data_IF_547656847208
#
_entry.id   IF_547656847208
#
_cell.length_a   1.000
_cell.length_b   1.000
_cell.length_c   1.000
_cell.angle_alpha   90.00
_cell.angle_beta   90.00
_cell.angle_gamma   90.00
#
_symmetry.space_group_name_H-M   'P 1'
#
loop_
_entity.id
_entity.type
_entity.pdbx_description
1 polymer ?
#
# COMPACT_ATOMS: atom_id res chain seq x y z
N UNK A 1 52.91 -12.58 20.63
CA UNK A 1 51.26 -13.01 21.42
C UNK A 1 50.11 -12.48 20.54
N UNK A 2 49.87 -13.28 19.78
CA UNK A 2 48.79 -13.18 18.53
C UNK A 2 47.58 -12.33 19.02
N UNK A 3 46.99 -11.56 18.79
CA UNK A 3 45.90 -10.80 19.18
C UNK A 3 44.74 -11.39 18.14
N UNK A 4 43.86 -12.66 18.09
CA UNK A 4 43.18 -12.76 16.92
C UNK A 4 41.94 -11.98 17.40
N UNK A 5 41.24 -10.88 16.02
CA UNK A 5 40.49 -10.28 16.00
C UNK A 5 39.07 -11.19 15.50
N UNK A 6 38.48 -11.62 15.86
CA UNK A 6 37.55 -12.69 15.42
C UNK A 6 36.07 -11.48 15.08
N UNK A 7 36.11 -11.45 13.98
CA UNK A 7 35.12 -10.65 12.93
C UNK A 7 34.04 -11.38 12.76
N UNK A 8 32.79 -11.36 13.74
CA UNK A 8 31.51 -11.98 13.95
C UNK A 8 30.74 -11.01 12.79
N UNK A 9 31.00 -11.85 11.10
CA UNK A 9 29.57 -11.75 9.98
C UNK A 9 28.09 -12.11 10.68
N UNK A 10 27.82 -11.55 10.92
CA UNK A 10 26.36 -11.47 11.54
C UNK A 10 25.48 -11.63 9.95
N UNK A 11 25.58 -12.59 9.73
CA UNK A 11 24.43 -12.96 8.39
C UNK A 11 23.44 -11.84 8.54
N UNK A 12 23.27 -11.18 7.81
CA UNK A 12 22.24 -10.20 7.86
C UNK A 12 20.73 -11.21 7.27
N UNK A 13 20.04 -11.69 8.18
CA UNK A 13 19.02 -12.87 7.53
C UNK A 13 17.63 -12.17 6.50
N UNK A 14 17.31 -12.76 5.60
CA UNK A 14 16.72 -12.48 4.40
C UNK A 14 15.31 -11.82 5.35
N UNK A 15 14.99 -10.44 5.74
CA UNK A 15 13.59 -10.54 6.45
C UNK A 15 12.59 -10.94 5.26
N UNK A 16 12.36 -11.24 3.89
CA UNK A 16 11.38 -10.94 3.37
C UNK A 16 10.28 -11.58 4.27
N UNK A 17 8.77 -11.30 4.31
CA UNK A 17 7.35 -11.62 4.89
C UNK A 17 6.60 -12.16 3.79
N UNK A 18 5.93 -13.24 4.29
CA UNK A 18 4.48 -13.56 3.66
C UNK A 18 3.42 -12.81 3.61
N UNK A 19 3.51 -12.04 2.72
CA UNK A 19 1.75 -11.50 2.53
C UNK A 19 0.31 -12.10 1.82
N UNK A 20 -0.72 -11.85 2.55
CA UNK A 20 -1.77 -12.61 1.67
C UNK A 20 -2.97 -11.57 1.54
N UNK A 21 -2.85 -10.45 0.91
CA UNK A 21 -3.92 -9.63 0.70
C UNK A 21 -4.74 -10.05 -0.92
N UNK A 22 -5.66 -10.27 -0.50
CA UNK A 22 -6.72 -10.76 -1.58
C UNK A 22 -7.43 -9.67 -2.16
N UNK A 23 -7.68 -8.71 -1.68
CA UNK A 23 -8.69 -7.79 -1.79
C UNK A 23 -8.62 -6.46 -1.30
N UNK A 24 -9.09 -4.93 -1.59
CA UNK A 24 -8.95 -3.87 -1.05
C UNK A 24 -10.77 -3.39 -1.76
N UNK A 25 -11.04 -2.64 -0.40
CA UNK A 25 -12.40 -1.86 -0.24
C UNK A 25 -11.83 -0.31 -0.13
N UNK A 26 -12.50 0.91 -0.35
CA UNK A 26 -12.38 1.98 -0.62
C UNK A 26 -13.48 2.73 0.05
N UNK A 27 -13.80 3.26 1.17
CA UNK A 27 -15.02 3.72 1.55
C UNK A 27 -14.63 5.77 1.60
N UNK A 28 -15.20 6.77 0.50
CA UNK A 28 -14.71 7.86 0.91
C UNK A 28 -15.58 8.67 1.68
N UNK A 29 -15.72 9.28 2.79
CA UNK A 29 -16.21 10.01 3.21
C UNK A 29 -16.71 11.36 2.46
N UNK A 30 -17.73 12.44 2.32
CA UNK A 30 -18.47 13.41 1.77
C UNK A 30 -17.64 14.31 1.48
N UNK A 31 -16.39 14.48 2.81
CA UNK A 31 -15.70 15.94 2.65
C UNK A 31 -14.79 15.71 2.57
N UNK A 32 -14.04 14.75 2.25
CA UNK A 32 -12.90 13.89 1.40
C UNK A 32 -11.52 15.01 1.02
N UNK A 33 -11.25 14.82 1.83
CA UNK A 33 -9.55 15.66 0.74
C UNK A 33 -10.28 17.62 0.47
N UNK A 34 -11.26 18.19 1.22
CA UNK A 34 -11.80 19.13 0.84
C UNK A 34 -12.82 19.09 -0.18
N UNK A 35 -13.37 18.08 -0.58
CA UNK A 35 -14.46 17.09 -1.06
C UNK A 35 -13.72 17.26 -2.79
N UNK A 36 -11.95 17.13 -2.55
CA UNK A 36 -11.47 16.77 -3.84
C UNK A 36 -10.85 15.36 -3.62
N UNK A 37 -10.92 14.49 -4.76
CA UNK A 37 -9.96 13.66 -5.05
C UNK A 37 -8.67 12.96 -4.47
N UNK A 38 -8.39 11.87 -3.84
CA UNK A 38 -7.52 11.50 -3.10
C UNK A 38 -6.97 10.42 -4.10
N UNK A 39 -5.61 10.17 -4.45
CA UNK A 39 -4.73 9.77 -5.21
C UNK A 39 -4.40 8.26 -3.73
N UNK A 40 -4.53 7.06 -3.89
CA UNK A 40 -4.18 6.07 -2.91
C UNK A 40 -3.49 5.03 -4.05
N UNK A 41 -1.88 4.89 -2.89
CA UNK A 41 -1.29 3.91 -3.85
C UNK A 41 -0.99 2.73 -3.10
N UNK A 42 -1.33 1.68 -3.24
CA UNK A 42 -0.87 0.18 -2.54
C UNK A 42 0.83 -0.40 -3.46
N UNK A 43 1.21 -0.68 -2.60
CA UNK A 43 2.72 -0.77 -2.98
C UNK A 43 3.10 -1.93 -2.47
N UNK A 44 3.67 -2.99 -3.28
CA UNK A 44 5.01 -4.35 -2.64
C UNK A 44 6.02 -3.22 -3.25
N UNK A 45 7.29 -4.23 -2.06
CA UNK A 45 8.54 -3.22 -2.06
C UNK A 45 9.45 -4.63 -2.02
N UNK A 46 9.68 -5.54 -3.48
CA UNK A 46 10.94 -6.38 -2.67
C UNK A 46 12.23 -6.54 -2.54
N UNK A 47 13.03 -4.90 -2.25
CA UNK A 47 14.65 -4.82 -2.02
C UNK A 47 14.31 -4.10 -0.44
N UNK A 48 15.29 -4.32 -0.10
CA UNK A 48 15.40 -4.15 1.50
C UNK A 48 15.63 -2.41 1.60
N UNK A 49 16.99 -2.40 1.14
CA UNK A 49 17.43 -0.81 0.93
C UNK A 49 16.19 0.15 0.58
N UNK A 50 15.66 -0.14 -0.61
CA UNK A 50 14.52 0.49 -0.89
C UNK A 50 13.55 0.08 -0.02
N UNK A 51 12.86 -0.58 0.93
CA UNK A 51 12.08 -0.57 1.67
C UNK A 51 12.47 0.41 3.42
N UNK A 52 13.29 -0.41 3.76
CA UNK A 52 13.98 0.88 4.45
C UNK A 52 14.23 2.27 4.65
N UNK A 53 13.70 2.62 3.54
CA UNK A 53 13.54 3.96 2.86
C UNK A 53 12.32 4.71 2.99
N UNK A 54 11.13 3.77 1.48
CA UNK A 54 9.86 3.90 1.72
C UNK A 54 8.86 4.06 2.88
N UNK A 55 9.29 2.86 3.56
CA UNK A 55 8.70 2.65 4.80
C UNK A 55 8.63 3.89 5.92
N UNK A 56 9.47 4.60 5.70
CA UNK A 56 9.46 6.06 6.32
C UNK A 56 9.36 7.45 5.67
N UNK A 57 8.39 6.88 4.46
CA UNK A 57 7.86 8.19 3.79
C UNK A 57 6.56 8.09 4.66
N UNK A 58 6.46 10.27 4.45
CA UNK A 58 4.41 10.53 4.62
C UNK A 58 3.99 10.28 2.94
N UNK A 59 2.96 10.48 2.84
CA UNK A 59 2.05 10.35 1.82
C UNK A 59 2.65 11.31 0.90
N UNK A 60 2.44 12.49 1.49
CA UNK A 60 3.37 13.68 0.72
C UNK A 60 4.22 13.84 0.05
N UNK A 61 5.38 13.19 0.72
CA UNK A 61 6.62 12.55 0.08
C UNK A 61 6.86 11.87 -0.91
N UNK A 62 5.85 10.74 -0.72
CA UNK A 62 6.23 9.78 -1.59
C UNK A 62 5.53 10.54 -3.01
N UNK A 63 4.42 11.08 -3.13
CA UNK A 63 3.72 11.45 -4.26
C UNK A 63 4.45 12.67 -4.72
N UNK A 64 5.34 13.41 -4.10
CA UNK A 64 6.11 13.97 -4.57
C UNK A 64 7.18 13.49 -5.46
N UNK A 65 7.77 12.13 -4.57
CA UNK A 65 8.87 11.58 -6.02
C UNK A 65 8.60 10.59 -6.37
N UNK A 66 7.36 10.22 -6.36
CA UNK A 66 6.69 8.93 -7.06
C UNK A 66 7.10 8.88 -8.69
N UNK A 67 6.98 9.46 -9.28
CA UNK A 67 7.86 9.75 -10.78
C UNK A 67 8.77 8.83 -10.75
N UNK A 68 9.70 9.98 -10.17
CA UNK A 68 11.07 9.25 -10.07
C UNK A 68 11.72 7.89 -9.16
N UNK A 69 10.86 7.59 -8.53
CA UNK A 69 11.08 6.75 -7.47
C UNK A 69 10.59 5.07 -8.41
N UNK A 70 9.37 4.85 -9.05
CA UNK A 70 8.90 4.24 -9.91
C UNK A 70 9.54 3.88 -10.86
N UNK A 71 10.42 5.01 -11.41
CA UNK A 71 10.86 4.86 -13.24
C UNK A 71 12.47 3.86 -12.53
N UNK A 72 13.13 4.37 -11.52
CA UNK A 72 14.36 4.33 -11.09
C UNK A 72 14.23 2.51 -10.24
N UNK A 73 12.95 2.33 -10.06
CA UNK A 73 12.93 1.06 -9.22
C UNK A 73 11.41 -0.34 -9.30
N UNK A 74 11.61 -0.31 -10.91
CA UNK A 74 10.37 -0.58 -11.55
C UNK A 74 10.34 -1.84 -11.05
N UNK A 75 11.51 -2.70 -11.04
CA UNK A 75 11.81 -4.28 -11.11
C UNK A 75 11.41 -4.60 -9.45
N UNK A 76 12.12 -3.46 -8.72
CA UNK A 76 11.64 -3.68 -7.21
C UNK A 76 10.13 -3.57 -6.35
N UNK A 77 9.57 -2.49 -6.89
CA UNK A 77 8.34 -2.66 -6.73
C UNK A 77 6.81 -2.80 -7.74
N UNK A 78 5.64 -3.48 -6.97
CA UNK A 78 4.38 -3.82 -7.68
C UNK A 78 3.91 -2.18 -7.52
N UNK A 79 2.83 -1.71 -7.71
CA UNK A 79 1.87 -0.43 -7.61
C UNK A 79 0.66 -0.80 -7.69
N UNK A 80 -0.28 -0.68 -7.08
CA UNK A 80 -2.12 -1.04 -7.51
C UNK A 80 -2.31 0.96 -7.45
N UNK A 81 -2.79 1.43 -7.99
CA UNK A 81 -3.27 3.35 -7.89
C UNK A 81 -5.00 3.06 -7.92
N UNK A 82 -5.11 4.30 -7.18
CA UNK A 82 -6.61 4.20 -6.92
C UNK A 82 -6.77 5.94 -6.84
N UNK A 83 -8.34 6.11 -7.55
CA UNK A 83 -8.52 7.95 -7.46
C UNK A 83 -9.66 7.79 -6.65
N UNK A 84 -10.21 7.71 -5.50
CA UNK A 84 -11.68 7.46 -5.12
C UNK A 84 -12.10 8.76 -5.26
N UNK A 85 -12.98 9.36 -5.38
CA UNK A 85 -13.77 10.09 -5.57
C UNK A 85 -14.44 10.29 -4.20
N UNK A 86 -14.88 11.77 -3.67
CA UNK A 86 -15.66 12.03 -2.35
C UNK A 86 -16.91 11.14 -2.56
N UNK A 87 -18.04 10.85 -1.64
CA UNK A 87 -18.69 10.30 -1.05
C UNK A 87 -19.10 8.93 -2.18
N UNK A 88 -17.75 8.07 -2.95
CA UNK A 88 -17.86 6.89 -3.67
C UNK A 88 -17.22 5.47 -2.52
N UNK A 89 -17.64 4.45 -3.01
CA UNK A 89 -17.47 3.30 -2.36
C UNK A 89 -16.70 2.18 -3.54
N UNK A 90 -15.92 1.88 -3.57
CA UNK A 90 -15.48 0.98 -4.12
C UNK A 90 -15.08 -0.40 -3.03
N UNK A 91 -16.04 -1.47 -3.75
CA UNK A 91 -16.43 -2.74 -2.91
C UNK A 91 -15.30 -3.75 -3.63
N UNK A 92 -14.55 -4.54 -2.38
CA UNK A 92 -13.76 -5.48 -2.79
C UNK A 92 -13.17 -5.53 -3.94
N UNK A 93 -12.15 -4.61 -4.67
CA UNK A 93 -11.47 -5.21 -5.70
C UNK A 93 -10.02 -6.07 -5.52
N UNK A 94 -10.20 -6.73 -6.33
CA UNK A 94 -9.05 -8.37 -6.12
C UNK A 94 -7.66 -7.76 -6.97
N UNK A 95 -7.02 -7.97 -5.82
CA UNK A 95 -5.46 -7.81 -5.80
C UNK A 95 -4.83 -8.39 -7.27
N UNK A 96 -4.66 -8.26 -8.53
CA UNK A 96 -4.47 -9.05 -9.21
C UNK A 96 -2.44 -9.37 -9.14
N UNK A 97 -1.99 -9.97 -9.37
CA UNK A 97 -0.64 -10.21 -9.50
C UNK A 97 -0.04 -10.11 -8.13
N UNK A 98 -0.58 -10.24 -7.11
CA UNK A 98 -0.12 -10.01 -5.90
C UNK A 98 1.17 -11.00 -5.58
N UNK A 99 2.44 -10.44 -4.74
CA UNK A 99 3.35 -11.76 -5.05
C UNK A 99 2.95 -11.68 -3.21
N UNK A 100 3.22 -12.87 -3.16
CA UNK A 100 3.06 -13.40 -1.38
C UNK A 100 4.05 -12.99 -0.35
N UNK A 101 5.76 -12.88 -1.69
CA UNK A 101 6.73 -12.89 -0.88
C UNK A 101 7.36 -11.27 -1.15
N UNK A 102 7.41 -10.75 -0.10
CA UNK A 102 8.49 -9.35 -0.43
C UNK A 102 8.85 -8.80 1.34
N UNK A 103 9.68 -7.62 1.04
CA UNK A 103 10.04 -7.05 2.24
C UNK A 103 9.13 -6.58 2.77
N UNK A 104 7.88 -5.62 1.98
CA UNK A 104 6.95 -5.59 2.84
C UNK A 104 5.88 -4.78 1.77
N UNK A 105 4.86 -4.41 2.27
CA UNK A 105 3.31 -3.45 1.83
C UNK A 105 2.87 -2.50 2.11
N UNK A 106 3.20 -1.27 1.38
CA UNK A 106 2.15 0.07 1.98
C UNK A 106 1.51 0.78 1.50
N UNK A 107 0.60 1.36 2.19
CA UNK A 107 -0.51 2.31 1.72
C UNK A 107 0.28 3.86 1.69
N UNK A 108 0.05 4.37 1.00
CA UNK A 108 0.32 5.59 0.69
C UNK A 108 -1.09 6.50 0.40
N UNK A 109 -1.38 7.54 0.83
CA UNK A 109 -2.81 8.91 0.60
C UNK A 109 -1.67 9.96 0.47
N UNK A 110 -2.11 10.97 -0.84
CA UNK A 110 -1.96 11.76 -1.11
C UNK A 110 -3.05 13.14 -0.23
N UNK A 111 -3.26 12.62 0.34
CA UNK A 111 -4.15 13.88 1.05
C UNK A 111 -2.84 15.20 1.16
N UNK A 112 -2.97 16.62 1.31
CA UNK A 112 -2.77 18.17 1.49
C UNK A 112 -1.84 18.08 3.16
N UNK A 113 -2.57 17.52 3.99
CA UNK A 113 -1.95 17.37 5.14
C UNK A 113 -0.56 16.78 5.76
N UNK A 114 0.19 17.17 6.46
CA UNK A 114 1.19 17.14 7.02
C UNK A 114 1.52 15.96 7.82
N UNK A 115 0.09 15.19 7.81
CA UNK A 115 0.50 14.14 8.51
C UNK A 115 1.12 12.71 7.82
N UNK A 116 1.05 11.93 8.56
CA UNK A 116 2.03 10.37 7.60
C UNK A 116 1.03 10.19 6.36
N UNK A 117 -0.48 9.70 6.59
CA UNK A 117 -0.86 9.56 5.25
C UNK A 117 -0.57 8.28 4.76
N UNK A 118 0.56 7.02 5.62
CA UNK A 118 0.95 6.25 4.83
C UNK A 118 0.86 5.28 6.23
N UNK A 119 0.34 3.68 5.88
CA UNK A 119 0.42 2.67 6.89
C UNK A 119 0.75 1.39 6.00
N UNK A 120 1.94 0.64 6.87
CA UNK A 120 2.68 -0.50 6.24
C UNK A 120 1.40 -2.09 6.78
N UNK A 121 0.96 -2.70 5.72
CA UNK A 121 0.12 -3.80 5.94
C UNK A 121 0.72 -4.44 6.63
N UNK A 122 0.29 -5.30 7.63
CA UNK A 122 0.74 -6.63 8.42
C UNK A 122 0.26 -8.16 7.02
N UNK A 123 1.25 -8.91 7.01
CA UNK A 123 1.64 -10.05 6.45
C UNK A 123 -0.16 -10.90 6.45
N UNK A 124 -0.66 -10.94 7.39
CA UNK A 124 -2.15 -12.04 7.71
C UNK A 124 -3.31 -11.08 7.33
N UNK A 125 -3.26 -10.28 6.84
CA UNK A 125 -4.20 -8.70 6.20
C UNK A 125 -4.23 -9.74 4.67
N UNK A 126 -5.83 -10.33 4.66
CA UNK A 126 -6.37 -10.66 3.56
C UNK A 126 -7.58 -10.06 2.75
N UNK A 127 -8.13 -9.35 3.78
CA UNK A 127 -8.94 -8.26 3.44
C UNK A 127 -8.72 -6.98 3.71
N UNK A 128 -8.41 -6.36 2.93
CA UNK A 128 -8.34 -4.64 3.28
C UNK A 128 -9.56 -3.73 3.40
N UNK A 129 -10.22 -2.93 4.16
CA UNK A 129 -10.74 -1.83 3.93
C UNK A 129 -10.46 -0.85 4.42
N UNK A 130 -10.37 0.24 3.76
CA UNK A 130 -9.56 1.91 3.77
C UNK A 130 -11.07 2.84 3.88
N UNK A 131 -11.55 3.50 5.10
CA UNK A 131 -12.12 4.85 5.19
C UNK A 131 -11.50 5.98 5.08
N UNK A 132 -11.75 6.59 4.40
CA UNK A 132 -11.21 8.18 4.07
C UNK A 132 -11.98 9.04 4.44
N UNK A 133 -11.15 9.88 5.00
CA UNK A 133 -11.85 11.28 6.13
C UNK A 133 -11.64 12.35 5.53
N UNK A 134 -11.97 13.41 6.24
CA UNK A 134 -11.73 14.65 5.57
C UNK A 134 -9.86 15.03 4.98
N UNK A 135 -9.32 14.86 6.18
CA UNK A 135 -7.78 15.05 6.09
C UNK A 135 -6.52 14.29 6.11
N UNK A 136 -7.24 13.22 6.49
CA UNK A 136 -6.28 11.75 6.86
C UNK A 136 -7.06 10.08 6.29
N UNK A 137 -6.78 9.05 6.62
CA UNK A 137 -7.72 7.97 6.82
C UNK A 137 -7.50 8.23 7.90
N UNK A 138 -9.47 7.76 8.23
CA UNK A 138 -10.16 7.50 9.45
C UNK A 138 -9.88 5.98 10.00
N UNK A 139 -9.93 5.11 8.81
CA UNK A 139 -9.87 3.92 9.15
C UNK A 139 -9.06 2.45 7.99
N UNK A 140 -8.57 1.91 9.14
CA UNK A 140 -7.81 0.76 7.88
C UNK A 140 -8.13 -0.49 9.12
N UNK A 141 -9.08 -1.49 8.43
CA UNK A 141 -9.23 -2.64 9.13
C UNK A 141 -9.20 -4.03 8.42
N UNK A 142 -8.42 -4.83 8.81
CA UNK A 142 -8.82 -5.99 8.41
C UNK A 142 -10.15 -6.55 8.45
N UNK A 143 -10.61 -7.23 7.39
CA UNK A 143 -12.33 -7.92 7.33
C UNK A 143 -11.91 -9.42 7.27
N UNK A 144 -12.11 -10.08 8.30
CA UNK A 144 -12.51 -11.82 8.64
C UNK A 144 -14.01 -11.59 7.70
N UNK A 145 -14.00 -12.98 6.55
CA UNK A 145 -14.41 -13.40 5.51
C UNK A 145 -15.84 -12.20 4.98
N UNK A 146 -15.60 -11.30 3.85
CA UNK A 146 -16.72 -11.15 3.51
C UNK A 146 -17.32 -11.95 2.96
N UNK A 147 -19.25 -11.89 3.23
CA UNK A 147 -20.27 -12.21 2.61
C UNK A 147 -20.33 -11.76 0.92
N UNK A 148 -20.41 -12.81 0.36
CA UNK A 148 -20.90 -12.63 -1.38
C UNK A 148 -21.84 -12.15 -1.49
N UNK A 149 -21.81 -11.09 -1.86
CA UNK A 149 -23.05 -9.82 -2.69
C UNK A 149 -22.40 -8.94 -3.58
N UNK A 150 -21.82 -9.00 -4.28
CA UNK A 150 -20.91 -7.90 -5.50
C UNK A 150 -21.78 -7.66 -5.87
N UNK A 151 -22.19 -5.77 -6.28
CA UNK A 151 -22.51 -5.14 -7.00
C UNK A 151 -21.49 -4.54 -7.76
N UNK A 152 -21.35 -4.69 -8.51
CA UNK A 152 -20.30 -4.06 -10.08
C UNK A 152 -20.42 -2.46 -9.85
N UNK A 153 -19.90 -1.58 -9.74
CA UNK A 153 -20.32 -0.02 -9.98
C UNK A 153 -18.56 0.07 -10.65
N UNK A 154 -18.71 0.21 -11.87
CA UNK A 154 -17.78 0.71 -12.82
C UNK A 154 -17.11 1.56 -12.06
N UNK A 155 -15.48 1.83 -11.51
CA UNK A 155 -14.47 2.68 -11.48
C UNK A 155 -13.54 2.85 -12.16
N UNK A 156 -13.09 3.86 -12.66
CA UNK A 156 -12.04 3.50 -13.96
C UNK A 156 -10.55 3.16 -13.08
N UNK A 157 -9.87 2.09 -13.41
CA UNK A 157 -8.94 1.40 -12.67
C UNK A 157 -8.07 1.10 -13.86
N UNK A 158 -6.63 1.84 -14.03
CA UNK A 158 -5.85 2.10 -14.95
C UNK A 158 -4.57 0.83 -14.47
N UNK A 159 -4.81 -0.12 -15.13
CA UNK A 159 -4.31 -1.57 -15.15
C UNK A 159 -4.64 -2.60 -14.16
N UNK A 160 -6.24 -2.68 -13.83
CA UNK A 160 -7.08 -4.23 -13.40
C UNK A 160 -7.72 -4.88 -14.38
N UNK A 161 -6.73 -6.13 -14.52
CA UNK A 161 -6.82 -7.36 -15.28
C UNK A 161 -8.13 -7.79 -14.62
N UNK A 162 -9.67 -8.24 -15.09
CA UNK A 162 -10.47 -8.40 -14.47
C UNK A 162 -11.02 -9.91 -14.25
N UNK A 163 -9.88 -10.38 -13.66
CA UNK A 163 -10.17 -12.10 -14.03
C UNK A 163 -9.21 -12.46 -12.12
N UNK A 164 -10.40 -12.42 -11.63
CA UNK A 164 -10.36 -13.40 -10.23
C UNK A 164 -11.38 -14.14 -10.62
#
# INVERSE_FOLDING_TARGET
>A
MLCALTIMIIGCENKQKRYSLETLGILSSQNMNNNSVVRLDLIQVFEQSLWDTISKMKGKEYFQNRKSLLAHNSQHIKVWSFEPLPQTKLEAFCIANWSPVCYGAIVFMSYESDKKNSFTLSPKVKHLNIKLGPDAIEKASSVGKIKSGLKYRQTYSIGANHEC
#
